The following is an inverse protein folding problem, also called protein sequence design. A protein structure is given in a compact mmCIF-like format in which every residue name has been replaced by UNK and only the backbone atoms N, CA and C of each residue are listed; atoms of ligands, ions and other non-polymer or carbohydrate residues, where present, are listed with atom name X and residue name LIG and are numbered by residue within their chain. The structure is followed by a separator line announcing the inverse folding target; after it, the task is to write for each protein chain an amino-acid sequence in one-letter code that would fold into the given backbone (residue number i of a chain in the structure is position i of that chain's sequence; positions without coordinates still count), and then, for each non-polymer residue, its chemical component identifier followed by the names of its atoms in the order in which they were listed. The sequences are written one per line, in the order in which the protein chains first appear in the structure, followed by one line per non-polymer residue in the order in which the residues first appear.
data_IF_892879475112
#
_entry.id   IF_892879475112
#
_cell.length_a   1.000
_cell.length_b   1.000
_cell.length_c   1.000
_cell.angle_alpha   90.00
_cell.angle_beta   90.00
_cell.angle_gamma   90.00
#
_symmetry.space_group_name_H-M   'P 1'
#
loop_
_entity.id
_entity.type
_entity.pdbx_description
1 polymer ?
#
# COMPACT_ATOMS: atom_id res chain seq x y z
N UNK A 1 19.08 53.71 -35.72
CA UNK A 1 17.82 52.68 -36.29
C UNK A 1 18.69 51.49 -35.61
N UNK A 2 19.65 51.41 -34.22
CA UNK A 2 19.63 50.28 -33.86
C UNK A 2 19.48 50.17 -32.03
N UNK A 3 18.86 50.66 -31.63
CA UNK A 3 17.91 50.19 -30.26
C UNK A 3 16.92 48.95 -30.49
N UNK A 4 16.27 48.97 -31.31
CA UNK A 4 14.81 47.93 -31.51
C UNK A 4 15.61 46.61 -31.37
N UNK A 5 16.56 45.91 -32.09
CA UNK A 5 17.22 44.82 -32.13
C UNK A 5 17.93 44.41 -30.94
N UNK A 6 18.21 45.13 -30.22
CA UNK A 6 18.68 44.52 -28.98
C UNK A 6 17.52 44.31 -27.47
N UNK A 7 16.52 45.31 -27.94
CA UNK A 7 14.93 44.53 -27.02
C UNK A 7 14.74 43.31 -27.02
N UNK A 8 14.17 42.77 -28.43
CA UNK A 8 14.56 41.44 -29.08
C UNK A 8 14.80 40.46 -28.01
N UNK A 9 15.99 40.70 -28.38
CA UNK A 9 16.99 39.68 -28.03
C UNK A 9 17.28 39.22 -26.54
N UNK A 10 17.23 40.45 -25.32
CA UNK A 10 16.54 40.28 -24.32
C UNK A 10 15.72 39.75 -23.57
N UNK A 11 14.26 39.97 -24.58
CA UNK A 11 13.05 39.55 -23.95
C UNK A 11 13.49 37.77 -24.48
N UNK A 12 13.83 37.17 -25.75
CA UNK A 12 14.09 35.93 -25.98
C UNK A 12 14.74 34.88 -25.06
N UNK A 13 16.28 35.77 -24.73
CA UNK A 13 16.67 35.32 -23.88
C UNK A 13 16.07 35.18 -22.09
N UNK A 14 15.42 35.92 -21.51
CA UNK A 14 14.22 35.96 -20.12
C UNK A 14 12.94 35.08 -20.64
N UNK A 15 12.57 34.95 -22.28
CA UNK A 15 11.70 33.79 -22.29
C UNK A 15 11.88 32.14 -22.21
N UNK A 16 13.50 32.08 -22.37
CA UNK A 16 13.93 30.79 -22.21
C UNK A 16 14.86 30.42 -20.55
N UNK A 17 14.94 31.98 -20.08
CA UNK A 17 15.22 31.47 -18.45
C UNK A 17 13.59 30.98 -17.81
N UNK A 18 12.38 31.34 -18.16
CA UNK A 18 11.37 31.15 -17.53
C UNK A 18 11.17 29.50 -18.14
N UNK A 19 11.77 28.46 -18.45
CA UNK A 19 11.47 27.31 -18.47
C UNK A 19 11.72 27.25 -17.34
N UNK A 20 9.85 27.00 -16.72
CA UNK A 20 10.15 26.13 -15.15
C UNK A 20 10.74 24.82 -15.27
N UNK A 21 11.54 24.05 -14.51
CA UNK A 21 11.59 23.21 -14.33
C UNK A 21 10.29 22.48 -14.20
N UNK A 22 9.74 21.52 -14.93
CA UNK A 22 8.67 20.98 -15.06
C UNK A 22 8.69 20.18 -13.93
N UNK A 23 7.54 19.80 -12.93
CA UNK A 23 7.96 19.10 -11.67
C UNK A 23 8.04 17.87 -12.18
N UNK A 24 8.90 17.03 -12.27
CA UNK A 24 9.12 15.57 -12.65
C UNK A 24 8.28 14.59 -11.91
N UNK A 25 7.30 15.19 -10.90
CA UNK A 25 6.16 14.43 -10.49
C UNK A 25 4.79 14.78 -10.46
N UNK A 26 4.93 15.89 -11.38
CA UNK A 26 3.47 16.52 -12.11
C UNK A 26 2.54 15.66 -12.10
N UNK A 27 1.54 15.51 -11.40
CA UNK A 27 0.35 14.23 -11.72
C UNK A 27 0.59 13.45 -10.96
N UNK A 28 1.41 13.29 -9.91
CA UNK A 28 2.33 12.22 -9.23
C UNK A 28 2.66 12.41 -8.08
N UNK A 29 1.98 13.68 -7.21
CA UNK A 29 2.01 14.32 -5.57
C UNK A 29 0.48 14.18 -5.08
N UNK A 30 0.18 13.37 -4.01
CA UNK A 30 -0.81 13.48 -3.22
C UNK A 30 -0.45 14.39 -2.33
N UNK A 31 -1.19 15.46 -2.18
CA UNK A 31 -1.22 16.77 -1.50
C UNK A 31 -2.36 16.16 -0.46
N UNK A 32 -1.71 15.73 1.04
CA UNK A 32 -2.56 16.21 2.18
C UNK A 32 -2.62 17.25 2.64
N UNK A 33 -3.76 17.33 2.69
CA UNK A 33 -4.45 18.95 3.33
C UNK A 33 -4.47 18.79 5.14
N UNK A 34 -4.55 19.81 5.28
CA UNK A 34 -4.53 19.86 7.36
C UNK A 34 -6.04 20.17 7.54
N UNK A 35 -6.36 19.24 8.29
CA UNK A 35 -7.33 19.66 9.16
C UNK A 35 -7.40 19.56 10.77
N UNK A 36 -8.38 19.78 11.44
CA UNK A 36 -8.28 20.62 12.93
C UNK A 36 -8.12 18.80 13.97
N UNK A 37 -8.69 17.99 13.16
CA UNK A 37 -8.61 16.90 14.42
C UNK A 37 -9.25 15.28 13.19
N UNK A 38 -9.94 14.75 13.38
CA UNK A 38 -10.42 13.73 12.66
C UNK A 38 -11.30 14.55 11.79
N UNK A 39 -10.88 13.64 9.75
CA UNK A 39 -11.59 14.37 9.28
C UNK A 39 -13.22 14.16 9.14
N UNK A 40 -14.01 15.30 8.69
CA UNK A 40 -15.89 15.01 8.36
C UNK A 40 -15.52 15.02 6.73
N UNK A 41 -16.55 14.59 6.22
CA UNK A 41 -17.25 14.08 4.92
C UNK A 41 -16.48 15.86 4.03
N UNK A 42 -17.16 16.80 4.87
CA UNK A 42 -16.90 17.84 4.12
C UNK A 42 -15.45 18.36 3.54
N UNK A 43 -14.33 17.72 4.60
CA UNK A 43 -13.19 17.91 4.41
C UNK A 43 -12.60 16.97 3.62
N UNK A 44 -12.63 16.04 3.62
CA UNK A 44 -12.63 14.84 2.58
C UNK A 44 -13.45 15.14 0.90
N UNK A 45 -14.55 16.11 0.75
CA UNK A 45 -14.58 16.91 -0.20
C UNK A 45 -14.08 18.09 -0.93
N UNK A 46 -13.13 18.61 0.27
CA UNK A 46 -12.16 19.55 -0.28
C UNK A 46 -10.97 18.92 -0.10
N UNK A 47 -10.59 17.88 -0.31
CA UNK A 47 -9.27 17.44 -0.52
C UNK A 47 -9.25 17.23 -2.02
N UNK A 48 -7.53 17.45 -2.13
CA UNK A 48 -6.79 17.30 -3.71
C UNK A 48 -7.15 16.02 -4.58
N UNK A 49 -7.67 15.48 -4.91
CA UNK A 49 -7.67 13.81 -5.54
C UNK A 49 -6.46 13.46 -5.85
N UNK A 50 -6.10 12.19 -6.09
CA UNK A 50 -5.07 11.99 -6.87
C UNK A 50 -5.57 10.83 -7.28
N UNK A 51 -5.91 10.82 -8.69
CA UNK A 51 -6.69 9.62 -9.92
C UNK A 51 -5.34 9.00 -10.37
N UNK A 52 -5.35 7.73 -10.57
CA UNK A 52 -4.23 6.66 -10.54
C UNK A 52 -4.87 5.38 -11.36
N UNK A 53 -4.28 5.02 -12.06
CA UNK A 53 -4.38 3.52 -12.51
C UNK A 53 -3.31 2.44 -11.94
N UNK A 54 -4.09 1.30 -11.38
CA UNK A 54 -2.71 0.16 -11.22
C UNK A 54 -3.19 -1.00 -12.03
N UNK A 55 -1.92 -1.99 -12.05
CA UNK A 55 -2.09 -2.72 -13.17
C UNK A 55 -1.61 -4.07 -12.53
N UNK A 56 -2.44 -4.96 -13.44
CA UNK A 56 -2.05 -6.63 -12.47
C UNK A 56 -0.74 -7.24 -13.76
N UNK A 57 -0.36 -7.87 -13.16
CA UNK A 57 0.97 -8.46 -14.08
C UNK A 57 2.05 -7.72 -14.74
N UNK A 58 3.11 -8.48 -15.51
CA UNK A 58 3.66 -7.82 -16.63
C UNK A 58 3.54 -6.89 -17.40
N UNK A 59 1.84 -6.57 -18.01
CA UNK A 59 1.66 -6.07 -19.48
C UNK A 59 2.12 -4.67 -19.01
N UNK A 60 2.21 -4.54 -18.29
CA UNK A 60 2.53 -2.56 -18.12
C UNK A 60 4.12 -2.02 -17.27
N UNK A 61 5.03 -3.14 -16.89
CA UNK A 61 5.82 -2.79 -16.56
C UNK A 61 6.87 -2.60 -17.60
N UNK A 62 7.64 -1.67 -17.98
CA UNK A 62 8.27 -0.99 -19.14
C UNK A 62 9.38 -2.66 -19.31
N UNK A 63 9.49 -2.83 -20.55
CA UNK A 63 10.35 -4.18 -20.44
C UNK A 63 11.88 -3.68 -20.30
N UNK A 64 12.16 -2.54 -20.22
CA UNK A 64 12.75 -2.08 -19.84
C UNK A 64 13.72 -1.95 -18.43
N UNK A 65 12.41 -1.52 -17.88
CA UNK A 65 12.88 -1.62 -16.06
C UNK A 65 13.18 -3.33 -16.24
N UNK A 66 12.12 -4.25 -16.28
CA UNK A 66 12.43 -5.91 -16.63
C UNK A 66 13.81 -5.99 -16.67
N UNK A 67 14.53 -5.82 -17.66
CA UNK A 67 16.23 -5.86 -18.09
C UNK A 67 16.76 -5.24 -17.27
N UNK A 68 16.53 -4.11 -16.47
CA UNK A 68 17.47 -3.29 -15.87
C UNK A 68 17.93 -4.27 -14.36
N UNK A 69 16.77 -4.61 -14.08
CA UNK A 69 16.75 -5.79 -12.66
C UNK A 69 16.84 -7.10 -13.12
N UNK A 70 16.78 -7.42 -14.07
CA UNK A 70 17.72 -8.94 -14.38
C UNK A 70 18.77 -9.59 -13.91
N UNK A 71 19.80 -8.28 -13.51
CA UNK A 71 21.09 -8.83 -13.18
C UNK A 71 21.04 -9.27 -11.64
N UNK A 72 20.18 -8.27 -10.83
CA UNK A 72 20.19 -8.59 -9.36
C UNK A 72 18.92 -9.57 -8.92
N UNK A 73 18.80 -10.36 -9.33
CA UNK A 73 17.83 -11.55 -9.29
C UNK A 73 16.16 -11.17 -9.06
N UNK A 74 15.95 -10.13 -9.96
CA UNK A 74 14.53 -9.17 -10.65
C UNK A 74 14.22 -10.21 -11.82
N UNK A 75 14.68 -10.84 -12.56
CA UNK A 75 14.15 -12.14 -13.67
C UNK A 75 12.37 -12.59 -12.35
N UNK A 76 12.50 -12.15 -11.28
CA UNK A 76 11.29 -12.36 -10.72
C UNK A 76 10.58 -10.99 -10.59
N UNK A 77 10.74 -10.28 -10.43
CA UNK A 77 9.96 -8.74 -10.26
C UNK A 77 8.73 -9.21 -11.26
N UNK A 78 8.75 -9.50 -12.47
CA UNK A 78 7.74 -10.05 -13.37
C UNK A 78 7.15 -11.24 -12.37
N UNK A 79 7.92 -12.07 -11.74
CA UNK A 79 7.03 -13.20 -11.08
C UNK A 79 6.29 -12.75 -9.97
N UNK A 80 6.70 -11.51 -9.32
CA UNK A 80 5.73 -11.05 -8.48
C UNK A 80 4.19 -10.28 -8.89
N UNK A 81 3.77 -10.34 -10.00
CA UNK A 81 3.22 -9.91 -10.68
C UNK A 81 2.66 -10.44 -11.78
N UNK A 82 3.12 -11.61 -12.10
CA UNK A 82 2.67 -12.01 -13.46
C UNK A 82 1.81 -13.54 -13.05
N UNK A 83 0.47 -12.64 -12.77
CA UNK A 83 -0.88 -13.86 -13.38
C UNK A 83 -0.52 -14.04 -14.96
N UNK A 84 -0.79 -14.97 -15.04
CA UNK A 84 -1.65 -15.74 -16.63
C UNK A 84 -2.42 -15.13 -17.15
N UNK A 85 -3.38 -14.14 -15.68
CA UNK A 85 -4.51 -13.24 -15.75
C UNK A 85 -4.09 -11.92 -16.22
N UNK A 86 -4.66 -11.67 -17.25
CA UNK A 86 -4.69 -10.07 -18.41
C UNK A 86 -5.76 -9.44 -17.25
N UNK A 87 -6.20 -9.58 -16.07
CA UNK A 87 -7.33 -8.41 -15.74
C UNK A 87 -7.06 -7.32 -15.81
N UNK A 88 -7.97 -6.45 -16.23
CA UNK A 88 -8.05 -5.21 -16.55
C UNK A 88 -7.43 -4.46 -15.56
N UNK A 89 -6.90 -2.88 -15.60
CA UNK A 89 -6.72 -2.01 -14.99
C UNK A 89 -7.31 -1.48 -13.84
N UNK A 90 -6.94 -1.50 -12.80
CA UNK A 90 -8.17 -0.68 -11.34
C UNK A 90 -7.70 0.57 -11.72
N UNK A 91 -9.01 1.37 -12.18
CA UNK A 91 -9.02 3.22 -11.92
C UNK A 91 -8.77 3.36 -10.26
N UNK A 92 -8.39 4.18 -9.40
CA UNK A 92 -8.47 4.68 -8.50
C UNK A 92 -8.47 6.17 -7.97
N UNK A 93 -9.17 6.72 -7.00
CA UNK A 93 -8.65 7.64 -5.95
C UNK A 93 -8.08 7.76 -5.04
N UNK A 94 -7.10 8.39 -4.74
CA UNK A 94 -6.75 8.70 -3.28
C UNK A 94 -6.65 10.32 -2.75
N UNK A 95 -6.74 10.44 -1.95
CA UNK A 95 -7.08 11.50 -0.83
C UNK A 95 -6.27 11.45 0.04
N UNK A 96 -5.67 12.45 0.79
CA UNK A 96 -5.08 12.70 1.79
C UNK A 96 -5.30 13.87 2.68
N UNK A 97 -5.48 13.62 4.37
CA UNK A 97 -6.20 14.33 5.19
C UNK A 97 -4.67 14.51 6.17
N UNK A 98 -3.76 15.64 7.06
CA UNK A 98 -3.67 15.40 7.62
C UNK A 98 -4.24 16.38 8.91
N UNK A 99 -3.81 16.14 10.54
CA UNK A 99 -4.21 16.75 11.54
C UNK A 99 -2.95 17.15 12.01
N UNK A 100 -2.82 17.75 13.16
CA UNK A 100 -1.53 17.76 14.19
C UNK A 100 -0.88 16.48 14.70
N UNK A 101 -1.61 15.42 14.77
CA UNK A 101 -1.15 14.39 15.47
C UNK A 101 -0.99 13.30 14.20
N UNK A 102 -2.35 12.97 13.52
CA UNK A 102 -2.61 11.74 12.24
C UNK A 102 -2.48 11.89 10.86
N UNK A 103 -2.26 11.03 9.99
CA UNK A 103 -2.46 11.06 8.84
C UNK A 103 -3.72 10.44 8.52
N UNK A 104 -3.97 10.84 6.91
CA UNK A 104 -5.24 10.21 6.72
C UNK A 104 -5.58 9.48 5.22
N UNK A 105 -5.20 8.34 5.02
CA UNK A 105 -5.71 8.18 3.51
C UNK A 105 -6.81 7.39 3.45
N UNK A 106 -7.54 8.27 2.05
CA UNK A 106 -8.48 7.37 1.42
C UNK A 106 -8.23 6.95 0.50
N UNK A 107 -8.54 5.48 -0.08
CA UNK A 107 -8.85 5.03 -0.92
C UNK A 107 -10.22 4.64 -1.75
N UNK A 108 -9.97 4.51 -2.84
CA UNK A 108 -11.47 4.77 -3.82
C UNK A 108 -11.29 3.92 -5.42
N UNK A 109 -11.99 2.72 -5.49
CA UNK A 109 -11.74 1.96 -6.37
C UNK A 109 -13.14 0.93 -6.91
N UNK A 110 -12.85 0.83 -7.88
CA UNK A 110 -14.28 0.24 -8.63
C UNK A 110 -14.08 -1.20 -8.21
N UNK A 111 -14.78 -2.15 -7.95
CA UNK A 111 -14.83 -3.57 -7.75
C UNK A 111 -16.18 -4.02 -8.02
N UNK A 112 -16.81 -4.84 -8.72
CA UNK A 112 -17.59 -5.36 -9.25
C UNK A 112 -18.72 -6.76 -7.86
N UNK A 113 -17.55 -6.96 -7.41
CA UNK A 113 -17.80 -7.87 -6.38
C UNK A 113 -17.34 -7.69 -4.78
N UNK A 114 -17.78 -8.08 -3.72
CA UNK A 114 -17.31 -8.02 -2.89
C UNK A 114 -16.94 -9.23 -2.15
N UNK A 115 -15.28 -9.67 -2.20
CA UNK A 115 -14.82 -10.60 -1.72
C UNK A 115 -14.02 -10.20 0.00
N UNK A 116 -14.57 -10.88 0.69
CA UNK A 116 -14.55 -10.62 2.09
C UNK A 116 -13.85 -12.08 2.43
N UNK A 117 -14.46 -12.78 2.59
CA UNK A 117 -13.95 -14.39 2.87
C UNK A 117 -12.95 -14.99 2.85
N UNK A 118 -11.89 -14.32 2.30
CA UNK A 118 -10.48 -14.92 2.35
C UNK A 118 -9.39 -15.84 2.83
N UNK A 119 -9.52 -15.48 4.19
CA UNK A 119 -9.04 -16.40 5.66
C UNK A 119 -10.28 -17.21 6.38
N UNK A 120 -11.95 -16.16 5.91
CA UNK A 120 -13.06 -16.61 5.99
C UNK A 120 -13.66 -17.23 5.42
N UNK A 121 -13.15 -17.97 4.41
CA UNK A 121 -13.57 -19.20 3.60
C UNK A 121 -13.18 -20.12 4.76
N UNK A 122 -14.38 -21.19 4.42
CA UNK A 122 -14.39 -22.03 5.76
C UNK A 122 -14.40 -23.63 5.19
N UNK A 123 -14.15 -24.40 6.00
CA UNK A 123 -14.31 -25.62 6.10
C UNK A 123 -15.89 -26.02 5.43
N UNK A 124 -15.81 -26.80 4.32
CA UNK A 124 -16.66 -27.37 3.90
C UNK A 124 -17.10 -28.73 4.37
N UNK A 125 -18.30 -29.40 4.41
CA UNK A 125 -18.17 -30.97 4.55
C UNK A 125 -18.74 -31.38 3.86
N UNK A 126 -17.92 -32.45 2.94
CA UNK A 126 -18.32 -33.21 1.89
C UNK A 126 -19.19 -34.43 2.29
N UNK A 127 -19.91 -35.05 0.90
CA UNK A 127 -20.95 -35.62 1.54
C UNK A 127 -21.06 -37.24 2.37
N UNK A 128 -19.17 -37.36 2.28
CA UNK A 128 -18.64 -38.85 2.78
C UNK A 128 -18.58 -38.47 4.48
N UNK A 129 -18.67 -37.43 4.42
CA UNK A 129 -18.36 -36.70 6.13
C UNK A 129 -17.43 -36.39 6.17
N UNK A 130 -16.23 -36.22 4.95
CA UNK A 130 -14.61 -35.25 5.31
C UNK A 130 -14.93 -33.95 5.49
N UNK A 131 -13.45 -33.61 5.78
CA UNK A 131 -13.93 -31.77 5.78
C UNK A 131 -12.86 -31.35 4.66
N UNK A 132 -13.41 -30.16 3.90
CA UNK A 132 -12.14 -29.99 2.93
C UNK A 132 -12.43 -28.33 2.95
N UNK A 133 -10.96 -27.91 3.16
CA UNK A 133 -10.90 -26.29 3.09
C UNK A 133 -11.28 -25.60 2.13
N UNK A 134 -12.43 -24.65 1.80
CA UNK A 134 -12.52 -23.96 0.46
C UNK A 134 -12.00 -22.51 1.50
N UNK A 135 -11.11 -22.37 0.71
CA UNK A 135 -10.30 -20.80 0.86
C UNK A 135 -11.21 -19.84 0.12
N UNK A 136 -11.96 -18.92 0.72
CA UNK A 136 -12.60 -17.86 0.06
C UNK A 136 -11.65 -16.79 -0.90
N UNK A 137 -11.95 -15.85 -1.53
CA UNK A 137 -11.80 -14.55 -1.81
C UNK A 137 -11.82 -13.69 -0.86
N UNK A 138 -10.98 -12.72 -1.15
CA UNK A 138 -10.28 -11.65 -0.27
C UNK A 138 -9.97 -10.91 -0.69
N UNK A 139 -10.08 -9.43 -0.76
CA UNK A 139 -10.23 -8.19 -1.43
C UNK A 139 -8.84 -7.25 -0.12
N UNK A 140 -8.57 -6.37 -0.82
CA UNK A 140 -7.69 -6.02 0.01
C UNK A 140 -7.23 -4.69 -0.51
N UNK A 141 -6.49 -3.80 -0.09
CA UNK A 141 -5.37 -2.11 -0.03
C UNK A 141 -4.39 -2.58 0.42
N UNK A 142 -3.06 -2.10 -0.17
CA UNK A 142 -2.06 -1.72 0.62
C UNK A 142 -1.06 -0.70 0.34
N UNK A 143 -0.70 0.05 1.12
CA UNK A 143 0.18 1.44 0.55
C UNK A 143 1.57 1.20 1.44
N UNK A 144 2.64 1.12 0.85
CA UNK A 144 3.81 1.13 1.10
C UNK A 144 4.60 2.53 0.92
N UNK A 145 5.44 2.84 2.03
CA UNK A 145 6.13 4.01 2.19
C UNK A 145 7.36 4.09 2.09
N UNK A 146 8.45 4.47 1.29
CA UNK A 146 9.21 4.81 1.16
C UNK A 146 10.43 5.49 2.20
N UNK A 147 11.46 5.62 1.74
CA UNK A 147 11.94 6.70 2.56
C UNK A 147 12.62 8.27 1.88
N UNK A 148 12.78 8.70 3.15
CA UNK A 148 12.16 10.67 1.87
C UNK A 148 13.63 10.43 1.12
N UNK A 149 13.40 11.26 0.27
CA UNK A 149 14.03 11.58 -1.00
C UNK A 149 14.79 10.36 -1.50
N UNK A 150 13.99 9.08 -1.67
CA UNK A 150 13.91 7.63 -2.85
C UNK A 150 13.11 8.57 -4.22
N UNK A 151 13.92 8.28 -5.05
CA UNK A 151 14.23 8.66 -6.46
C UNK A 151 13.13 7.93 -7.11
N UNK A 152 13.11 6.68 -6.74
CA UNK A 152 12.54 5.61 -7.72
C UNK A 152 11.85 4.36 -6.44
N UNK A 153 10.27 4.81 -6.15
CA UNK A 153 10.25 3.76 -4.88
C UNK A 153 8.88 3.14 -5.71
N UNK A 154 9.48 1.87 -5.59
CA UNK A 154 7.99 1.26 -6.45
C UNK A 154 7.88 -0.05 -5.92
N UNK A 155 6.51 -0.85 -5.84
CA UNK A 155 6.46 -2.49 -5.12
C UNK A 155 7.80 -3.51 -6.00
N UNK A 156 7.33 -3.37 -7.15
CA UNK A 156 8.31 -3.92 -8.42
C UNK A 156 9.93 -4.01 -7.51
N UNK A 157 10.27 -3.24 -6.99
CA UNK A 157 11.52 -2.84 -6.42
C UNK A 157 11.89 -3.40 -5.41
N UNK A 158 10.77 -3.66 -4.14
CA UNK A 158 11.01 -4.90 -3.11
C UNK A 158 10.62 -6.02 -3.16
N UNK A 159 10.22 -6.94 -4.44
CA UNK A 159 9.62 -8.25 -4.57
C UNK A 159 10.64 -9.07 -5.79
N UNK A 160 11.17 -9.60 -4.50
CA UNK A 160 12.36 -10.82 -5.18
C UNK A 160 12.07 -12.03 -4.61
N UNK A 161 12.85 -12.65 -6.27
CA UNK A 161 13.10 -14.14 -5.81
C UNK A 161 14.25 -14.90 -5.18
N UNK A 162 14.17 -14.96 -3.98
CA UNK A 162 15.42 -15.61 -2.99
C UNK A 162 15.62 -16.94 -3.38
N UNK A 163 16.66 -17.53 -3.73
CA UNK A 163 17.27 -19.09 -3.16
C UNK A 163 17.19 -19.30 -1.51
N UNK A 164 16.19 -20.11 -1.46
CA UNK A 164 15.83 -20.50 0.13
C UNK A 164 16.39 -22.10 0.65
N UNK A 165 17.27 -22.62 -0.48
CA UNK A 165 18.02 -23.96 -0.15
C UNK A 165 17.59 -24.87 -1.59
N UNK A 166 18.07 -25.85 -1.35
CA UNK A 166 18.44 -27.40 -2.25
C UNK A 166 17.33 -28.41 -2.05
N UNK A 167 16.61 -28.71 -2.73
CA UNK A 167 15.82 -30.01 -2.65
C UNK A 167 15.88 -30.84 -3.90
N UNK A 168 17.25 -31.94 -3.60
CA UNK A 168 17.51 -33.01 -4.24
C UNK A 168 18.58 -32.29 -5.14
N UNK A 169 17.93 -31.66 -6.78
CA UNK A 169 18.70 -31.61 -7.76
C UNK A 169 18.38 -29.81 -7.91
N UNK A 170 17.02 -29.83 -7.33
CA UNK A 170 16.18 -28.44 -7.82
C UNK A 170 16.35 -27.31 -6.34
N UNK A 171 16.97 -26.27 -7.13
CA UNK A 171 17.03 -24.60 -6.52
C UNK A 171 15.49 -24.49 -5.97
N UNK A 172 14.86 -24.46 -4.57
CA UNK A 172 14.14 -23.66 -4.19
C UNK A 172 14.27 -21.91 -4.01
N UNK A 173 13.29 -21.67 -4.53
CA UNK A 173 13.00 -20.62 -4.95
C UNK A 173 11.95 -19.91 -4.29
N UNK A 174 11.76 -18.56 -3.46
CA UNK A 174 11.15 -18.41 -2.78
C UNK A 174 10.47 -16.66 -2.95
N UNK A 175 9.65 -16.03 -3.13
CA UNK A 175 9.54 -14.66 -3.30
C UNK A 175 9.71 -13.98 -2.12
N UNK A 176 10.69 -12.84 -1.83
CA UNK A 176 10.29 -12.28 -0.46
C UNK A 176 9.92 -10.71 -1.26
N UNK A 177 9.45 -9.79 0.05
CA UNK A 177 9.99 -8.42 -0.64
C UNK A 177 10.82 -8.05 1.02
N UNK A 178 11.75 -7.45 0.54
CA UNK A 178 13.02 -6.97 0.93
C UNK A 178 13.13 -5.54 0.48
N UNK A 179 13.77 -4.50 1.18
CA UNK A 179 14.18 -2.96 1.34
C UNK A 179 15.77 -2.95 0.52
N UNK A 180 16.23 -1.97 0.05
CA UNK A 180 17.70 -1.83 -0.07
C UNK A 180 18.56 -1.84 1.36
N UNK A 181 19.77 -2.19 1.11
CA UNK A 181 20.57 -1.77 2.45
C UNK A 181 20.53 -1.02 3.14
N UNK A 182 20.35 -0.97 4.72
CA UNK A 182 19.93 0.42 5.22
C UNK A 182 18.72 0.99 5.11
N UNK A 183 17.94 0.35 4.48
CA UNK A 183 16.45 1.04 3.94
C UNK A 183 15.36 0.28 5.23
N UNK A 184 14.20 1.03 5.26
CA UNK A 184 13.05 0.53 5.96
C UNK A 184 11.90 1.12 4.89
N UNK A 185 11.28 0.65 4.76
CA UNK A 185 9.84 0.34 4.16
C UNK A 185 8.55 0.02 5.33
N UNK A 186 7.88 1.01 5.44
CA UNK A 186 6.73 0.57 6.25
C UNK A 186 5.57 0.45 5.15
N UNK A 187 4.94 -0.63 5.46
CA UNK A 187 3.74 -1.25 4.61
C UNK A 187 2.66 -1.50 5.80
N UNK A 188 1.50 -0.69 5.08
CA UNK A 188 0.17 -0.63 5.74
C UNK A 188 -0.39 -1.55 4.82
N UNK A 189 -1.66 -2.52 5.15
CA UNK A 189 -2.35 -3.66 4.21
C UNK A 189 -3.47 -3.57 5.23
N UNK A 190 -4.51 -3.04 4.38
CA UNK A 190 -5.73 -3.52 4.61
C UNK A 190 -6.35 -5.15 4.55
N UNK A 191 -7.58 -5.81 4.96
CA UNK A 191 -8.02 -7.03 4.06
C UNK A 191 -9.30 -6.99 5.01
N UNK A 192 -9.94 -7.29 3.74
CA UNK A 192 -11.38 -7.08 3.74
C UNK A 192 -11.75 -8.25 4.68
N UNK A 193 -11.57 -9.22 4.40
CA UNK A 193 -11.74 -10.64 5.96
C UNK A 193 -10.98 -10.69 6.35
N UNK A 194 -9.88 -10.07 6.82
CA UNK A 194 -8.80 -10.05 7.73
C UNK A 194 -8.74 -9.18 9.05
N UNK A 195 -8.90 -7.89 8.56
CA UNK A 195 -8.56 -6.65 9.37
C UNK A 195 -9.37 -5.88 9.85
N UNK A 196 -10.20 -5.42 8.07
CA UNK A 196 -11.19 -4.99 8.62
C UNK A 196 -12.24 -4.86 9.50
N UNK A 197 -12.36 -6.30 10.33
CA UNK A 197 -13.27 -6.93 11.12
C UNK A 197 -12.94 -6.31 12.55
N UNK A 198 -12.24 -5.78 12.32
CA UNK A 198 -11.34 -4.98 13.69
C UNK A 198 -10.72 -3.62 13.63
N UNK A 199 -11.79 -2.90 12.28
CA UNK A 199 -11.02 -1.56 12.50
C UNK A 199 -9.55 -1.17 12.55
N UNK A 200 -9.30 -2.26 11.67
CA UNK A 200 -7.55 -2.39 11.52
C UNK A 200 -7.05 -2.41 10.02
N UNK A 201 -6.04 -2.14 9.84
CA UNK A 201 -5.05 -2.77 9.00
C UNK A 201 -3.52 -3.26 9.63
N UNK A 202 -3.23 -4.23 8.99
CA UNK A 202 -1.84 -4.93 9.40
C UNK A 202 -0.72 -3.75 9.24
N UNK A 203 0.11 -3.22 9.90
CA UNK A 203 1.26 -2.49 10.51
C UNK A 203 2.28 -3.49 10.40
N UNK A 204 3.07 -3.01 9.31
CA UNK A 204 4.56 -4.17 8.70
C UNK A 204 5.48 -3.42 8.48
N UNK A 205 7.01 -3.64 8.49
CA UNK A 205 8.06 -3.18 8.53
C UNK A 205 8.29 -4.44 6.94
N UNK A 206 8.94 -3.65 5.95
CA UNK A 206 10.16 -3.91 4.60
C UNK A 206 11.32 -3.73 5.58
N UNK A 207 12.25 -4.65 5.17
CA UNK A 207 13.43 -4.52 5.42
C UNK A 207 14.36 -5.19 4.71
N UNK A 208 16.18 -5.01 5.19
CA UNK A 208 16.70 -6.11 3.89
C UNK A 208 16.66 -7.39 4.26
N UNK A 209 16.28 -8.41 5.47
CA UNK A 209 16.14 -9.45 5.83
C UNK A 209 14.51 -10.16 5.35
N UNK A 210 13.80 -8.85 4.92
CA UNK A 210 12.56 -9.51 4.47
C UNK A 210 11.53 -8.60 5.17
N UNK A 211 9.79 -8.90 4.73
CA UNK A 211 9.08 -8.44 5.48
C UNK A 211 8.62 -8.92 6.94
N UNK A 212 7.85 -8.62 7.34
CA UNK A 212 7.97 -8.98 8.98
C UNK A 212 6.59 -7.98 9.41
N UNK A 213 5.45 -8.15 10.28
CA UNK A 213 4.40 -7.61 10.84
C UNK A 213 5.48 -6.52 12.23
N UNK A 214 5.13 -5.77 12.76
CA UNK A 214 5.40 -4.90 13.57
C UNK A 214 5.06 -5.67 15.16
N UNK A 215 5.84 -4.73 16.27
CA UNK A 215 5.47 -5.81 17.27
C UNK A 215 3.72 -5.98 17.76
N UNK A 216 3.65 -7.04 18.65
CA UNK A 216 2.05 -7.91 18.60
C UNK A 216 1.22 -8.43 17.35
N UNK A 217 1.97 -8.35 16.27
CA UNK A 217 1.15 -9.10 15.13
C UNK A 217 0.36 -10.37 15.72
N UNK A 218 -0.40 -10.37 15.16
CA UNK A 218 -1.20 -11.70 16.01
C UNK A 218 -1.19 -12.79 14.49
N UNK A 219 -0.98 -13.47 13.69
CA UNK A 219 -1.37 -14.39 12.95
C UNK A 219 -2.76 -15.37 13.24
N UNK A 220 -2.90 -15.15 12.01
CA UNK A 220 -4.12 -16.26 12.05
C UNK A 220 -4.03 -17.43 12.12
N UNK A 221 -4.40 -18.27 13.18
CA UNK A 221 -4.27 -19.65 13.20
C UNK A 221 -5.33 -20.51 12.76
N UNK A 222 -5.01 -21.80 12.27
CA UNK A 222 -6.06 -22.52 11.79
C UNK A 222 -6.75 -23.09 12.60
N UNK A 223 -8.27 -22.93 12.24
CA UNK A 223 -9.19 -23.84 12.91
C UNK A 223 -9.66 -25.34 12.41
N UNK A 224 -8.54 -26.14 13.22
CA UNK A 224 -7.95 -27.10 12.84
C UNK A 224 -7.98 -28.29 14.03
N UNK A 225 -8.21 -29.62 14.05
CA UNK A 225 -7.88 -30.54 15.35
C UNK A 225 -7.12 -31.48 14.60
N UNK A 226 -6.64 -32.29 15.35
CA UNK A 226 -5.61 -33.21 14.78
C UNK A 226 -6.59 -34.49 14.52
N UNK A 227 -7.38 -34.40 13.97
CA UNK A 227 -8.19 -35.84 13.40
C UNK A 227 -9.01 -35.05 12.24
N UNK A 228 -8.30 -33.60 11.71
CA UNK A 228 -8.83 -32.95 10.72
C UNK A 228 -10.03 -31.81 10.50
N UNK A 229 -10.70 -32.03 11.38
CA UNK A 229 -11.73 -31.79 11.34
C UNK A 229 -11.76 -30.14 11.90
N UNK A 230 -12.88 -29.48 11.88
CA UNK A 230 -12.61 -28.13 12.68
C UNK A 230 -13.08 -28.09 14.10
N UNK A 231 -12.02 -27.41 14.34
CA UNK A 231 -11.99 -26.98 16.32
C UNK A 231 -13.36 -26.05 16.52
N UNK A 232 -13.50 -25.21 16.11
CA UNK A 232 -14.75 -24.28 16.53
C UNK A 232 -15.48 -24.63 15.32
N UNK A 233 -16.65 -25.02 16.16
CA UNK A 233 -18.01 -24.95 14.59
C UNK A 233 -19.13 -24.26 15.97
N UNK A 234 -19.61 -22.88 15.26
CA UNK A 234 -20.52 -22.89 16.00
C UNK A 234 -22.06 -23.42 15.44
N UNK A 235 -23.15 -23.58 16.74
CA UNK A 235 -24.41 -23.98 16.30
C UNK A 235 -25.25 -23.66 14.92
N UNK A 236 -25.41 -24.36 13.74
CA UNK A 236 -25.96 -23.50 12.64
C UNK A 236 -25.57 -22.80 11.22
N UNK A 237 -23.89 -23.27 11.74
CA UNK A 237 -23.07 -23.02 10.72
C UNK A 237 -22.97 -24.02 10.27
N UNK A 238 -22.65 -23.56 8.67
CA UNK A 238 -22.98 -24.64 7.74
C UNK A 238 -20.90 -24.79 6.98
N UNK A 239 -20.54 -23.58 7.15
CA UNK A 239 -18.94 -23.78 7.00
C UNK A 239 -18.77 -22.96 7.77
N UNK A 240 -17.79 -23.73 9.06
CA UNK A 240 -17.35 -23.17 10.35
C UNK A 240 -15.55 -22.44 9.62
N UNK A 241 -15.13 -21.02 10.00
CA UNK A 241 -13.89 -20.30 9.16
C UNK A 241 -12.90 -21.34 9.28
N UNK A 242 -11.99 -21.49 8.21
CA UNK A 242 -10.58 -21.98 8.32
C UNK A 242 -9.76 -21.19 9.07
N UNK A 243 -9.90 -19.76 9.46
CA UNK A 243 -9.03 -19.35 10.69
C UNK A 243 -9.52 -18.79 12.26
N UNK A 244 -9.18 -18.72 12.42
CA UNK A 244 -9.68 -18.09 13.99
C UNK A 244 -8.65 -16.54 14.17
N UNK A 245 -9.35 -15.55 13.61
CA UNK A 245 -8.72 -14.32 13.40
C UNK A 245 -8.61 -13.69 15.20
N UNK A 246 -7.70 -12.49 15.13
CA UNK A 246 -7.87 -11.91 16.73
C UNK A 246 -7.02 -10.36 15.88
N UNK A 247 -7.58 -9.56 16.79
CA UNK A 247 -7.61 -7.95 16.68
C UNK A 247 -5.80 -8.03 16.91
N UNK A 248 -5.10 -6.98 16.21
CA UNK A 248 -3.74 -6.78 16.35
C UNK A 248 -3.63 -5.91 17.64
N UNK A 249 -2.05 -6.20 18.36
CA UNK A 249 -1.76 -5.27 19.01
C UNK A 249 -0.82 -4.35 19.29
N UNK A 250 -0.04 -3.97 20.01
CA UNK A 250 0.97 -3.07 20.24
C UNK A 250 0.60 -2.16 18.81
N UNK A 251 2.38 -1.86 18.36
CA UNK A 251 2.67 -1.29 17.01
C UNK A 251 2.15 -1.93 15.89
N UNK A 252 1.39 -3.10 15.80
CA UNK A 252 1.08 -3.59 14.20
C UNK A 252 -0.42 -3.46 14.63
N UNK A 253 -1.16 -2.43 15.59
CA UNK A 253 -2.33 -2.12 16.01
C UNK A 253 -2.65 -0.33 15.50
N UNK A 254 -1.17 0.09 15.15
CA UNK A 254 -0.78 1.46 14.98
C UNK A 254 -2.09 2.02 13.83
N UNK A 255 -2.33 1.25 12.35
CA UNK A 255 -3.07 1.51 11.56
C UNK A 255 -4.22 1.22 11.48
N UNK A 256 -5.63 2.12 11.94
CA UNK A 256 -6.55 1.73 11.93
C UNK A 256 -7.19 2.40 10.52
N UNK A 257 -8.34 1.50 10.61
CA UNK A 257 -8.97 1.46 8.98
C UNK A 257 -10.47 1.79 9.53
N UNK A 258 -10.95 2.04 8.49
CA UNK A 258 -12.68 2.56 8.10
C UNK A 258 -12.93 2.32 6.61
N UNK A 259 -14.56 1.98 6.76
CA UNK A 259 -14.78 1.77 5.19
C UNK A 259 -15.09 0.55 4.49
N UNK A 260 -15.43 0.33 3.43
CA UNK A 260 -15.50 -1.01 2.76
C UNK A 260 -16.20 -1.25 1.27
N UNK A 261 -16.62 -1.90 1.20
CA UNK A 261 -17.10 -2.44 -0.29
C UNK A 261 -18.87 -1.84 0.02
N UNK A 262 -19.44 -0.99 -0.81
CA UNK A 262 -20.59 -0.52 -0.79
C UNK A 262 -20.90 -0.48 -2.76
N UNK A 263 -22.22 -0.95 -3.45
CA UNK A 263 -22.54 -0.82 -4.81
C UNK A 263 -21.39 -0.77 -5.54
N UNK A 264 -20.66 -1.59 -5.82
CA UNK A 264 -19.68 -1.79 -6.91
C UNK A 264 -18.38 -1.42 -6.71
N UNK A 265 -18.16 -0.27 -5.62
CA UNK A 265 -16.86 0.06 -5.04
C UNK A 265 -16.46 -0.13 -4.08
N UNK A 266 -15.19 -0.16 -3.64
CA UNK A 266 -14.53 0.09 -2.55
C UNK A 266 -14.21 1.85 -1.55
N UNK A 267 -14.35 1.82 -0.67
CA UNK A 267 -14.33 3.45 0.03
C UNK A 267 -13.52 3.05 1.15
N UNK A 268 -11.95 2.81 1.43
CA UNK A 268 -11.78 2.44 2.48
C UNK A 268 -10.22 3.97 3.03
N UNK A 269 -10.75 4.26 4.39
CA UNK A 269 -9.56 5.45 5.22
C UNK A 269 -8.85 4.75 5.88
N UNK A 270 -7.29 4.87 5.69
CA UNK A 270 -6.39 4.29 6.82
C UNK A 270 -6.11 5.47 7.63
N UNK A 271 -5.82 5.36 8.61
CA UNK A 271 -4.97 6.28 10.37
C UNK A 271 -4.03 5.85 10.78
N UNK A 272 -3.20 6.89 11.07
CA UNK A 272 -1.99 6.33 12.02
C UNK A 272 -1.50 7.45 12.58
N UNK A 273 -1.33 7.64 13.36
CA UNK A 273 -0.15 8.86 13.98
C UNK A 273 1.32 9.30 12.87
N UNK A 274 1.30 10.42 12.89
CA UNK A 274 2.36 10.84 12.03
C UNK A 274 4.12 10.85 12.65
N UNK A 275 3.91 10.12 13.88
CA UNK A 275 4.80 10.17 14.49
C UNK A 275 4.68 8.34 15.58
N UNK A 276 4.76 7.60 15.57
CA UNK A 276 4.44 6.60 16.20
C UNK A 276 5.37 6.40 17.24
N UNK A 277 6.19 6.13 17.12
CA UNK A 277 7.58 5.55 18.33
C UNK A 277 8.72 4.16 17.63
N UNK A 278 7.81 3.48 16.87
CA UNK A 278 8.28 1.96 15.83
C UNK A 278 9.34 2.70 14.96
N UNK A 279 10.81 2.23 15.00
CA UNK A 279 11.53 2.70 14.00
C UNK A 279 11.70 1.62 12.70
N UNK A 280 10.68 1.47 12.64
CA UNK A 280 9.69 0.84 11.34
C UNK A 280 9.42 1.60 9.99
N UNK A 281 8.79 2.76 10.80
CA UNK A 281 7.14 3.10 10.39
C UNK A 281 7.92 4.67 9.95
N UNK A 282 6.87 5.27 8.77
CA UNK A 282 7.63 5.92 7.90
C UNK A 282 6.86 7.37 9.23
N UNK A 283 7.70 8.22 8.87
CA UNK A 283 7.47 9.98 9.55
C UNK A 283 7.21 10.81 8.95
N UNK A 284 5.51 11.25 9.53
CA UNK A 284 5.25 11.97 8.46
C UNK A 284 5.04 13.87 9.01
N UNK A 285 6.07 14.55 8.53
CA UNK A 285 6.62 15.37 9.26
C UNK A 285 6.87 16.63 7.93
N UNK A 286 6.50 18.32 8.39
CA UNK A 286 5.77 18.81 7.27
C UNK A 286 6.88 19.80 6.88
N UNK A 287 8.64 19.24 7.40
CA UNK A 287 9.74 20.03 7.18
C UNK A 287 10.64 18.65 6.06
N UNK A 288 9.84 17.95 6.14
CA UNK A 288 10.77 16.47 5.16
C UNK A 288 10.13 16.54 3.55
N UNK A 289 11.01 16.32 3.29
CA UNK A 289 10.61 15.88 1.92
C UNK A 289 9.91 14.82 1.58
N UNK A 290 9.12 14.93 0.40
CA UNK A 290 7.81 14.49 -0.14
C UNK A 290 8.57 12.67 0.47
N UNK A 291 7.71 12.25 0.72
CA UNK A 291 7.31 10.62 1.39
C UNK A 291 6.62 9.98 -0.46
N UNK A 292 8.04 8.72 -1.00
CA UNK A 292 7.56 8.67 -1.70
C UNK A 292 6.69 7.22 -1.13
N UNK A 293 5.55 6.82 -1.89
CA UNK A 293 4.88 5.59 -1.79
C UNK A 293 4.69 4.45 -3.33
N UNK A 294 4.26 3.40 -3.03
CA UNK A 294 3.39 2.68 -3.92
C UNK A 294 1.94 1.73 -3.21
N UNK A 295 1.65 1.60 -4.50
CA UNK A 295 0.34 0.99 -3.67
C UNK A 295 0.12 -0.25 -4.69
N UNK A 296 -1.31 -1.39 -3.48
CA UNK A 296 -0.94 -2.36 -4.33
C UNK A 296 -3.15 -2.17 -3.99
N UNK A 297 -3.85 -3.00 -4.88
CA UNK A 297 -5.45 -3.29 -5.08
C UNK A 297 -4.96 -4.62 -5.17
N UNK A 298 -5.77 -5.84 -4.46
CA UNK A 298 -5.92 -6.98 -4.07
C UNK A 298 -7.56 -7.20 -4.46
N UNK A 299 -7.48 -8.12 -5.16
CA UNK A 299 -9.10 -8.36 -6.45
C UNK A 299 -8.62 -9.85 -5.88
N UNK A 300 -9.78 -10.34 -5.49
CA UNK A 300 -9.98 -11.79 -5.01
C UNK A 300 -8.87 -12.70 -4.34
N UNK A 301 -7.53 -11.97 -3.99
CA UNK A 301 -6.92 -12.97 -3.80
C UNK A 301 -5.39 -12.06 -3.49
N UNK A 302 -4.80 -12.32 -2.27
CA UNK A 302 -3.53 -12.01 -2.16
C UNK A 302 -2.31 -12.47 -2.63
N UNK A 303 -2.26 -13.31 -3.69
CA UNK A 303 -1.32 -13.94 -4.07
C UNK A 303 -0.88 -13.26 -5.23
N UNK A 304 -1.41 -12.20 -6.09
CA UNK A 304 -1.80 -11.27 -7.04
C UNK A 304 -2.36 -10.07 -6.89
N UNK A 305 -1.96 -9.01 -7.27
CA UNK A 305 -2.56 -7.48 -7.00
C UNK A 305 -2.24 -6.76 -8.27
N UNK A 306 -2.73 -5.80 -8.21
CA UNK A 306 -2.57 -4.69 -9.20
C UNK A 306 -1.88 -3.47 -8.69
N UNK A 307 -0.81 -3.21 -9.22
CA UNK A 307 -0.09 -1.94 -8.90
C UNK A 307 0.27 -1.06 -9.51
N UNK A 308 1.09 0.41 -9.24
CA UNK A 308 1.11 1.68 -9.49
C UNK A 308 2.36 1.16 -10.61
N UNK A 309 2.56 1.90 -11.65
CA UNK A 309 4.08 1.48 -12.80
C UNK A 309 4.47 2.76 -12.32
N UNK A 310 4.73 3.60 -11.73
CA UNK A 310 5.59 4.93 -11.64
C UNK A 310 5.44 5.24 -9.97
N UNK A 311 6.35 5.89 -9.27
CA UNK A 311 6.67 6.48 -8.51
C UNK A 311 5.89 7.70 -7.66
N UNK A 312 4.86 7.26 -6.89
CA UNK A 312 3.81 8.50 -6.45
C UNK A 312 4.99 9.15 -5.27
N UNK A 313 4.38 10.78 -4.71
CA UNK A 313 4.59 11.32 -3.48
C UNK A 313 3.59 11.61 -2.51
N UNK A 314 3.64 11.82 -1.61
CA UNK A 314 2.72 12.51 -0.59
C UNK A 314 3.44 13.56 0.21
N UNK A 315 2.86 14.59 0.16
CA UNK A 315 3.30 16.00 0.02
C UNK A 315 2.55 16.52 1.09
N UNK A 316 3.05 17.10 2.47
CA UNK A 316 1.81 17.70 3.30
C UNK A 316 1.80 19.36 2.96
N UNK A 317 0.55 19.87 2.70
CA UNK A 317 0.42 20.95 1.96
C UNK A 317 0.24 21.98 3.02
N UNK A 318 1.16 22.90 2.91
CA UNK A 318 0.63 24.12 4.22
C UNK A 318 -0.59 25.00 3.75
N UNK A 319 -1.75 25.26 4.66
CA UNK A 319 -2.41 25.64 4.38
C UNK A 319 -2.05 27.17 3.96
N UNK A 320 -2.46 27.84 2.70
CA UNK A 320 -2.11 29.29 2.19
C UNK A 320 -2.55 30.27 3.53
N UNK A 321 -1.56 31.23 4.02
CA UNK A 321 -1.94 32.07 5.17
C UNK A 321 -0.76 32.18 6.48
N UNK A 322 -0.19 30.67 7.07
CA UNK A 322 0.38 30.48 7.77
C UNK A 322 1.66 30.57 7.50
N UNK A 323 2.68 31.32 7.81
CA UNK A 323 4.22 31.08 7.76
C UNK A 323 4.79 30.93 9.29
N UNK A 324 4.23 30.30 9.79
CA UNK A 324 5.01 29.46 10.82
C UNK A 324 4.50 28.35 10.87
N UNK A 325 5.21 27.05 10.67
CA UNK A 325 4.65 25.63 11.44
C UNK A 325 5.08 25.41 12.87
N UNK A 326 4.05 24.63 13.58
CA UNK A 326 4.10 24.08 14.73
C UNK A 326 5.15 22.96 14.47
N UNK A 327 6.39 23.28 14.45
CA UNK A 327 7.48 21.82 14.36
C UNK A 327 7.14 20.70 15.67
N UNK A 328 6.39 19.62 15.38
CA UNK A 328 6.44 18.54 16.43
C UNK A 328 7.54 18.28 16.94
N UNK A 329 8.32 18.78 17.94
CA UNK A 329 9.38 18.45 18.66
C UNK A 329 9.03 16.73 18.75
N UNK A 330 10.67 15.96 18.10
CA UNK A 330 10.42 14.30 18.22
C UNK A 330 10.36 14.33 19.64
N UNK A 331 10.71 14.94 20.95
CA UNK A 331 10.65 14.53 22.30
C UNK A 331 9.72 15.35 23.38
N UNK A 332 8.75 15.77 22.53
CA UNK A 332 7.03 15.76 23.08
C UNK A 332 6.26 14.65 22.96
N UNK A 333 7.17 13.31 22.88
CA UNK A 333 6.09 11.89 23.04
C UNK A 333 7.12 11.03 24.23
#
# INVERSE_FOLDING_TARGET
MTLGRNLSLVLAVLSLLLSSCADPFAGRTLAALPVAGEPTEADWASAVPLDLTVWKGNVHIRPEIVLLDSETSHKSTAACHHGTDNSPPVSMRLLALYSPKEIFLRAVWDDPTNDAQGVRGGWVRGADGSWAANMGADDGFAVMWGSPGEEEFRCQRSCHMVDVGISGSATLMQMKMIAPPGKRHDLWRWRAGVTAPFGAADDMVVEETGKRGDEGQVLPSENLRKDGSPALVHPGEASPPYYLLAAPRGSEADVGASGGWKDGRYSVTLRRLRVTGDPGDAVFVQAAKEMPFSLAVFDHTFREHHVNAETFRLRLAVKAGKTREVDIDPMDF
#
